data_IF_979677341665
#
_entry.id   IF_979677341665
#
_cell.length_a   1.000
_cell.length_b   1.000
_cell.length_c   1.000
_cell.angle_alpha   90.00
_cell.angle_beta   90.00
_cell.angle_gamma   90.00
#
_symmetry.space_group_name_H-M   'P 1'
#
loop_
_entity.id
_entity.type
_entity.pdbx_description
1 polymer ?
#
# COMPACT_ATOMS: atom_id res chain seq x y z
N UNK A 1 -26.81 -18.23 4.36
CA UNK A 1 -26.80 -17.04 5.11
C UNK A 1 -26.26 -16.04 5.33
N UNK A 2 -26.20 -15.06 4.80
CA UNK A 2 -25.70 -13.83 4.85
C UNK A 2 -25.25 -13.27 6.10
N UNK A 3 -26.22 -13.51 7.45
CA UNK A 3 -25.99 -13.11 8.34
C UNK A 3 -24.85 -13.61 9.30
N UNK A 4 -24.90 -14.70 8.84
CA UNK A 4 -23.36 -15.14 9.75
C UNK A 4 -21.73 -15.25 9.44
N UNK A 5 -21.76 -14.12 8.21
CA UNK A 5 -20.51 -13.92 7.78
C UNK A 5 -20.41 -11.94 8.10
N UNK A 6 -21.27 -12.09 8.55
CA UNK A 6 -21.26 -10.57 9.01
C UNK A 6 -20.63 -10.69 10.53
N UNK A 7 -21.05 -11.32 11.69
CA UNK A 7 -20.13 -11.30 12.74
C UNK A 7 -18.98 -11.60 13.00
N UNK A 8 -18.41 -12.01 12.31
CA UNK A 8 -16.73 -12.57 11.81
C UNK A 8 -16.33 -11.33 11.49
N UNK A 9 -16.86 -10.17 10.82
CA UNK A 9 -15.87 -9.26 10.13
C UNK A 9 -16.17 -7.91 10.78
N UNK A 10 -17.16 -7.63 11.44
CA UNK A 10 -17.69 -6.35 12.23
C UNK A 10 -17.29 -6.31 13.58
N UNK A 11 -16.75 -5.29 13.72
CA UNK A 11 -16.10 -4.88 15.15
C UNK A 11 -15.19 -5.98 15.90
N UNK A 12 -14.10 -6.66 14.86
CA UNK A 12 -12.84 -7.18 15.46
C UNK A 12 -11.50 -5.86 16.41
N UNK A 13 -11.43 -6.27 17.21
CA UNK A 13 -10.41 -5.21 17.65
C UNK A 13 -8.85 -5.38 17.19
N UNK A 14 -8.12 -4.34 17.07
CA UNK A 14 -7.14 -3.91 16.39
C UNK A 14 -6.19 -5.07 17.13
N UNK A 15 -5.66 -5.72 16.06
CA UNK A 15 -4.49 -6.37 16.48
C UNK A 15 -3.55 -5.97 17.69
N UNK A 16 -2.81 -6.98 18.58
CA UNK A 16 -2.47 -6.69 19.20
C UNK A 16 -0.96 -6.18 18.79
N UNK A 17 -0.43 -6.55 17.69
CA UNK A 17 0.51 -6.40 17.22
C UNK A 17 1.11 -4.83 16.62
N UNK A 18 -0.31 -4.58 15.96
CA UNK A 18 -0.68 -3.25 15.39
C UNK A 18 -1.02 -2.60 16.57
N UNK A 19 -1.88 -2.53 17.38
CA UNK A 19 -2.01 -1.62 18.24
C UNK A 19 -0.79 -0.78 19.62
N UNK A 20 0.45 -2.38 19.39
CA UNK A 20 1.89 -1.95 20.39
C UNK A 20 2.93 -1.23 18.99
N UNK A 21 2.25 -1.53 18.08
CA UNK A 21 3.22 -0.38 16.58
C UNK A 21 2.97 0.82 17.12
N UNK A 22 1.52 1.16 16.37
CA UNK A 22 1.09 3.06 16.69
C UNK A 22 1.52 3.37 18.39
N UNK A 23 1.17 2.47 19.44
CA UNK A 23 1.98 2.93 20.54
C UNK A 23 3.56 3.19 20.69
N UNK A 24 4.08 1.97 20.20
CA UNK A 24 5.75 2.21 20.13
C UNK A 24 5.91 3.47 19.36
N UNK A 25 5.60 3.60 18.29
CA UNK A 25 5.51 4.80 17.53
C UNK A 25 5.57 5.91 17.13
N UNK A 26 4.27 6.45 18.82
CA UNK A 26 4.21 7.82 19.11
C UNK A 26 3.06 8.22 18.17
N UNK A 27 2.13 7.26 17.23
CA UNK A 27 1.34 7.41 16.35
C UNK A 27 0.47 7.96 16.70
N UNK A 28 -0.01 9.54 16.35
CA UNK A 28 -1.06 10.13 17.34
C UNK A 28 -2.28 9.88 16.88
N UNK A 29 -3.20 9.45 17.00
CA UNK A 29 -4.98 9.93 16.78
C UNK A 29 -5.33 8.25 16.98
N UNK A 30 -6.61 8.50 17.00
CA UNK A 30 -7.08 7.25 17.56
C UNK A 30 -7.67 6.52 15.87
N UNK A 31 -7.41 5.67 15.76
CA UNK A 31 -7.58 4.36 14.40
C UNK A 31 -9.50 4.77 14.33
N UNK A 32 -9.36 5.13 13.69
CA UNK A 32 -11.06 4.64 13.49
C UNK A 32 -10.75 3.13 12.51
N UNK A 33 -12.24 2.33 13.42
CA UNK A 33 -12.17 1.08 12.83
C UNK A 33 -12.95 1.26 11.49
N UNK A 34 -13.35 0.14 10.57
CA UNK A 34 -13.75 0.15 8.86
C UNK A 34 -14.93 -0.64 9.02
N UNK A 35 -15.94 -0.47 8.43
CA UNK A 35 -17.36 -1.39 9.01
C UNK A 35 -16.96 -2.81 9.15
N UNK A 36 -15.81 -3.26 8.05
CA UNK A 36 -15.44 -4.63 8.03
C UNK A 36 -13.80 -4.41 8.03
N UNK A 37 -13.44 -6.07 8.33
CA UNK A 37 -12.11 -5.87 7.95
C UNK A 37 -11.20 -7.39 7.73
N UNK A 38 -10.46 -7.66 6.96
CA UNK A 38 -9.76 -8.93 6.96
C UNK A 38 -9.34 -9.82 8.48
N UNK A 39 -9.64 -10.65 9.00
CA UNK A 39 -9.22 -11.30 10.12
C UNK A 39 -7.51 -11.57 10.47
N UNK A 40 -7.35 -11.14 11.50
CA UNK A 40 -6.32 -11.61 12.33
C UNK A 40 -5.35 -12.49 11.84
N UNK A 41 -3.86 -12.43 11.08
CA UNK A 41 -3.68 -13.85 10.26
C UNK A 41 -3.48 -15.21 11.50
N UNK A 42 -3.83 -16.46 11.19
CA UNK A 42 -3.19 -17.40 12.10
C UNK A 42 -1.82 -17.75 12.64
N UNK A 43 -0.99 -18.19 13.26
CA UNK A 43 0.21 -18.65 13.62
C UNK A 43 0.64 -18.81 13.18
N UNK A 44 0.02 -19.56 12.03
CA UNK A 44 0.75 -20.60 10.86
C UNK A 44 0.23 -20.45 10.01
N UNK A 45 0.22 -20.22 7.95
CA UNK A 45 -0.43 -20.67 6.88
C UNK A 45 0.56 -21.32 6.21
N UNK A 46 -0.43 -22.83 5.76
CA UNK A 46 0.51 -23.77 5.09
C UNK A 46 1.50 -24.43 5.83
N UNK A 47 1.37 -24.64 6.97
CA UNK A 47 2.45 -25.09 8.21
C UNK A 47 3.74 -24.44 8.14
N UNK A 48 3.87 -22.98 7.63
CA UNK A 48 4.80 -21.92 7.76
C UNK A 48 4.71 -20.78 8.78
N UNK A 49 5.34 -20.41 9.26
CA UNK A 49 5.55 -19.66 10.80
C UNK A 49 4.79 -18.37 9.97
N UNK A 50 3.75 -17.34 10.88
CA UNK A 50 3.81 -16.09 10.52
C UNK A 50 3.91 -15.08 11.64
N UNK A 51 4.86 -14.11 11.04
CA UNK A 51 5.03 -12.94 11.78
C UNK A 51 4.78 -11.23 11.84
N UNK A 52 4.51 -10.82 12.29
CA UNK A 52 4.28 -9.53 12.63
C UNK A 52 5.86 -8.54 12.42
N UNK A 53 6.23 -7.50 11.08
CA UNK A 53 7.43 -7.20 11.14
C UNK A 53 7.38 -5.84 11.10
N UNK A 54 7.46 -4.78 12.29
CA UNK A 54 7.24 -3.60 12.39
C UNK A 54 8.28 -2.94 11.43
N UNK A 55 9.46 -2.94 11.30
CA UNK A 55 10.43 -2.76 10.43
C UNK A 55 10.49 -2.59 9.12
N UNK A 56 9.05 -3.48 8.55
CA UNK A 56 8.76 -3.49 6.84
C UNK A 56 7.68 -2.66 7.15
N UNK A 57 6.88 -2.30 8.42
CA UNK A 57 5.75 -0.91 8.15
C UNK A 57 6.68 0.48 8.36
N UNK A 58 7.58 0.36 8.94
CA UNK A 58 8.58 1.63 9.42
C UNK A 58 9.05 1.81 7.71
N UNK A 59 9.81 1.42 7.22
CA UNK A 59 10.13 1.34 5.51
C UNK A 59 9.31 2.28 4.95
N UNK A 60 7.65 1.45 4.95
CA UNK A 60 7.23 1.92 4.27
C UNK A 60 5.84 3.31 4.41
N UNK A 61 6.10 3.61 5.56
CA UNK A 61 5.58 4.87 6.09
C UNK A 61 6.86 5.87 5.97
N UNK A 62 7.99 5.63 5.60
CA UNK A 62 8.95 6.30 5.58
C UNK A 62 9.15 6.88 3.88
N UNK A 63 8.60 5.85 3.03
CA UNK A 63 8.98 5.77 1.51
C UNK A 63 7.32 6.78 1.48
N UNK A 64 6.75 6.76 1.78
CA UNK A 64 5.17 7.33 1.56
C UNK A 64 5.87 8.80 1.85
N UNK A 65 6.27 8.89 2.87
CA UNK A 65 6.55 10.14 3.47
C UNK A 65 7.80 11.58 2.86
N UNK A 66 8.42 10.17 1.89
CA UNK A 66 9.10 11.11 1.14
C UNK A 66 8.39 11.60 -0.19
N UNK A 67 7.16 10.83 -0.35
CA UNK A 67 6.20 11.49 -1.92
C UNK A 67 5.71 12.80 -1.37
N UNK A 68 5.45 13.73 -1.99
CA UNK A 68 4.36 15.09 -1.70
C UNK A 68 3.49 15.24 -2.70
N UNK A 69 2.48 16.06 -1.97
CA UNK A 69 1.26 16.44 -2.66
C UNK A 69 1.54 17.04 -3.60
N UNK A 70 0.77 16.84 -4.23
CA UNK A 70 0.72 17.57 -5.87
C UNK A 70 0.05 18.46 -6.07
N UNK A 71 -1.31 18.44 -5.63
CA UNK A 71 -2.59 19.74 -5.90
C UNK A 71 -2.77 20.07 -4.70
N UNK A 72 -3.10 21.26 -4.32
CA UNK A 72 -4.18 22.17 -3.56
C UNK A 72 -3.55 22.34 -2.59
N UNK A 73 -3.71 22.75 -1.13
CA UNK A 73 -3.47 23.49 -0.38
C UNK A 73 -2.40 23.03 -0.04
N UNK A 74 -2.01 21.55 0.23
CA UNK A 74 -1.30 20.55 0.33
C UNK A 74 0.17 20.73 -0.35
N UNK A 75 0.02 20.96 -1.55
CA UNK A 75 1.36 20.79 -2.72
C UNK A 75 2.29 20.98 -2.06
N UNK A 76 3.23 20.09 -2.34
CA UNK A 76 4.63 20.26 -1.46
C UNK A 76 4.89 20.14 -0.40
N UNK A 77 4.14 19.29 0.11
CA UNK A 77 3.86 19.22 1.70
C UNK A 77 3.87 17.56 1.99
N UNK A 78 4.97 16.69 2.38
CA UNK A 78 4.69 15.10 2.60
C UNK A 78 4.02 14.68 2.41
N UNK A 79 3.22 13.23 1.98
CA UNK A 79 2.44 12.48 2.31
C UNK A 79 2.43 12.36 3.67
N UNK A 80 1.38 12.63 4.56
CA UNK A 80 1.16 11.76 5.95
C UNK A 80 -0.01 10.89 6.08
N UNK A 81 0.21 9.88 6.79
CA UNK A 81 -0.21 8.71 7.07
C UNK A 81 -1.05 8.78 8.27
N UNK A 82 -2.79 9.12 8.21
CA UNK A 82 -3.48 8.80 9.27
C UNK A 82 -3.57 7.52 10.15
N UNK A 83 -3.53 7.56 11.42
CA UNK A 83 -3.33 6.14 12.03
C UNK A 83 -4.34 5.35 11.80
N UNK A 84 -5.33 5.92 11.46
CA UNK A 84 -6.65 5.08 10.53
C UNK A 84 -5.87 3.85 9.64
N UNK A 85 -5.10 4.95 8.33
CA UNK A 85 -4.54 4.50 7.54
C UNK A 85 -3.40 3.32 7.31
N UNK A 86 -2.43 3.80 8.59
CA UNK A 86 -1.49 2.90 9.00
C UNK A 86 -2.01 1.90 9.81
N UNK A 87 -3.53 1.91 10.76
CA UNK A 87 -3.61 0.26 11.08
C UNK A 87 -4.48 -0.50 10.60
N UNK A 88 -5.13 0.09 9.59
CA UNK A 88 -5.93 -0.82 8.67
C UNK A 88 -5.77 -1.00 7.30
N UNK A 89 -4.76 -0.05 7.06
CA UNK A 89 -4.22 -0.74 5.12
C UNK A 89 -2.62 -0.88 5.50
N UNK A 90 -1.96 -0.05 5.89
CA UNK A 90 -0.69 -0.29 5.44
C UNK A 90 -0.18 -1.44 6.46
N UNK A 91 -0.01 -1.22 8.04
CA UNK A 91 0.34 -2.48 9.10
C UNK A 91 -0.16 -4.13 8.73
N UNK A 92 -1.62 -3.80 8.05
CA UNK A 92 -2.28 -5.11 7.77
C UNK A 92 -1.23 -6.09 6.72
N UNK A 93 -1.03 -4.97 5.45
CA UNK A 93 -0.58 -5.66 3.75
C UNK A 93 0.60 -5.49 4.26
N UNK A 94 1.56 -4.68 4.58
CA UNK A 94 3.05 -4.78 4.67
C UNK A 94 3.58 -5.80 6.33
N UNK A 95 3.24 -5.33 7.04
CA UNK A 95 3.77 -5.69 8.54
C UNK A 95 3.93 -7.48 8.43
N UNK A 96 2.70 -7.94 8.09
CA UNK A 96 2.33 -9.59 8.59
C UNK A 96 3.13 -10.46 6.82
N UNK A 97 3.87 -11.26 7.65
CA UNK A 97 5.14 -12.04 6.60
C UNK A 97 5.01 -13.57 6.83
N UNK A 98 5.03 -14.27 6.15
CA UNK A 98 4.98 -15.80 6.19
C UNK A 98 6.35 -16.18 5.60
N UNK A 99 6.77 -17.31 6.15
CA UNK A 99 8.35 -18.02 5.93
C UNK A 99 7.68 -18.60 4.78
N UNK A 100 8.90 -18.11 3.40
CA UNK A 100 8.82 -18.96 2.65
C UNK A 100 10.11 -19.66 2.33
N UNK A 101 9.88 -21.23 2.39
CA UNK A 101 10.91 -22.36 2.47
C UNK A 101 12.09 -22.65 0.87
N UNK A 102 11.29 -22.06 -0.05
CA UNK A 102 11.78 -22.25 -1.10
C UNK A 102 12.50 -21.11 -1.26
N UNK A 103 12.31 -19.68 -1.26
CA UNK A 103 12.88 -18.78 -1.00
C UNK A 103 14.16 -18.52 -0.01
N UNK A 104 13.91 -19.35 1.24
CA UNK A 104 14.57 -19.39 2.41
C UNK A 104 14.57 -18.15 2.94
N UNK A 105 13.43 -17.09 2.79
CA UNK A 105 13.42 -16.19 3.23
C UNK A 105 11.67 -15.59 3.80
N UNK A 106 11.58 -14.73 4.64
CA UNK A 106 10.08 -14.21 4.45
C UNK A 106 9.90 -13.14 3.55
N UNK A 107 8.77 -13.43 3.51
CA UNK A 107 7.95 -12.68 2.53
C UNK A 107 6.25 -12.11 2.80
N UNK A 108 6.29 -11.26 2.22
CA UNK A 108 4.33 -10.35 3.05
C UNK A 108 3.86 -11.46 2.71
N UNK A 109 2.81 -11.70 4.13
CA UNK A 109 1.62 -12.33 3.99
C UNK A 109 0.60 -12.63 2.97
N UNK A 110 0.12 -11.40 2.86
CA UNK A 110 -0.58 -10.09 2.04
C UNK A 110 -0.79 -9.94 0.77
N UNK A 111 -0.98 -10.49 -0.19
CA UNK A 111 -0.84 -10.07 -1.89
C UNK A 111 -1.66 -9.36 -2.36
N UNK A 112 -2.85 -9.13 -2.08
CA UNK A 112 -3.86 -8.24 -2.41
C UNK A 112 -4.35 -7.70 -1.62
N UNK A 113 -5.25 -6.69 -1.52
CA UNK A 113 -5.91 -5.42 -0.94
C UNK A 113 -7.14 -5.12 -1.70
N UNK A 114 -8.23 -5.02 -0.94
CA UNK A 114 -9.63 -4.38 -1.30
C UNK A 114 -9.99 -3.74 -0.33
N UNK A 115 -10.01 -2.44 -0.53
CA UNK A 115 -10.43 -0.98 -0.20
C UNK A 115 -11.67 -0.12 -0.53
N UNK A 116 -12.33 -0.39 0.51
CA UNK A 116 -13.58 0.53 -0.13
C UNK A 116 -13.94 1.38 0.64
N UNK A 117 -13.47 2.60 0.26
CA UNK A 117 -13.60 3.74 0.50
C UNK A 117 -14.50 4.94 0.14
N UNK A 118 -15.25 6.06 1.11
CA UNK A 118 -16.20 6.49 0.12
C UNK A 118 -15.99 7.70 -0.70
N UNK A 119 -14.26 8.60 -0.47
CA UNK A 119 -13.79 9.34 -1.09
C UNK A 119 -12.26 9.48 -0.77
N UNK A 120 -11.60 9.84 -1.60
CA UNK A 120 -10.08 10.13 -1.52
C UNK A 120 -8.97 9.07 -1.49
N UNK A 121 -9.35 7.97 -1.91
CA UNK A 121 -8.52 6.86 -2.33
C UNK A 121 -7.41 6.22 -3.57
N UNK A 122 -7.44 7.78 -4.61
CA UNK A 122 -6.59 7.60 -5.33
C UNK A 122 -5.15 7.78 -4.79
N UNK A 123 -4.96 8.84 -3.89
CA UNK A 123 -3.51 9.09 -3.77
C UNK A 123 -2.82 7.96 -3.00
N UNK A 124 -4.01 7.67 -1.78
CA UNK A 124 -3.23 6.11 -0.66
C UNK A 124 -2.40 5.14 -1.60
N UNK A 125 -3.30 4.82 -2.50
CA UNK A 125 -3.68 3.48 -3.60
C UNK A 125 -2.03 4.16 -4.62
N UNK A 126 -1.77 5.46 -4.57
CA UNK A 126 -0.69 5.76 -5.83
C UNK A 126 0.18 5.44 -4.89
N UNK A 127 0.26 5.96 -3.37
CA UNK A 127 1.59 6.09 -3.10
C UNK A 127 1.98 4.28 -2.54
N UNK A 128 0.79 3.66 -2.51
CA UNK A 128 0.89 1.80 -1.98
C UNK A 128 1.58 1.80 -3.51
N UNK A 129 1.22 1.86 -4.55
CA UNK A 129 1.53 1.17 -6.14
C UNK A 129 3.27 1.89 -6.33
N UNK A 130 3.02 3.14 -5.68
CA UNK A 130 4.73 3.30 -5.87
C UNK A 130 5.63 3.07 -5.18
N UNK A 131 5.75 2.70 -3.78
CA UNK A 131 6.03 1.83 -2.71
C UNK A 131 6.23 0.31 -3.30
N UNK A 132 5.49 -0.34 -3.72
CA UNK A 132 5.27 -1.41 -4.30
C UNK A 132 6.27 -1.47 -5.33
N UNK A 133 6.23 -0.98 -6.16
CA UNK A 133 7.41 -1.00 -8.12
C UNK A 133 8.45 -0.16 -6.98
N UNK A 134 8.82 0.77 -6.88
CA UNK A 134 10.00 1.24 -6.57
C UNK A 134 10.67 1.17 -5.34
N UNK A 135 9.98 0.69 -4.23
CA UNK A 135 10.54 0.97 -2.48
C UNK A 135 11.00 -0.23 -1.88
N UNK A 136 9.98 -1.40 -2.42
CA UNK A 136 10.02 -2.59 -1.56
C UNK A 136 11.40 -3.43 -1.99
N UNK A 137 12.34 -3.17 -2.48
CA UNK A 137 13.39 -3.07 -2.92
C UNK A 137 13.65 -4.86 -3.83
N UNK A 138 11.97 -5.29 -4.53
CA UNK A 138 12.26 -6.03 -5.62
C UNK A 138 12.14 -5.45 -7.22
N UNK A 139 13.17 -6.48 -7.66
CA UNK A 139 13.75 -5.94 -8.90
C UNK A 139 13.06 -6.14 -9.75
N UNK A 140 12.39 -5.84 -10.97
CA UNK A 140 11.23 -6.18 -11.86
C UNK A 140 9.88 -6.53 -11.45
N UNK A 141 9.58 -5.57 -10.35
CA UNK A 141 8.22 -5.51 -9.81
C UNK A 141 7.26 -4.47 -10.94
N UNK A 142 6.06 -5.32 -11.06
CA UNK A 142 5.53 -4.83 -12.13
C UNK A 142 4.09 -4.83 -11.40
N UNK A 143 3.98 -3.33 -11.65
CA UNK A 143 2.25 -3.12 -10.78
C UNK A 143 1.59 -2.67 -11.63
N UNK A 144 -0.01 -2.93 -11.83
CA UNK A 144 -0.79 -2.93 -13.06
C UNK A 144 -2.09 -2.67 -12.88
N UNK A 145 -2.17 -1.12 -13.06
CA UNK A 145 -3.71 -0.50 -13.33
C UNK A 145 -4.77 -0.86 -14.09
N UNK A 146 -6.04 -1.26 -13.72
CA UNK A 146 -7.27 -1.95 -14.53
C UNK A 146 -7.96 -0.95 -14.40
N UNK A 147 -8.55 -0.06 -15.54
CA UNK A 147 -9.88 0.10 -15.14
C UNK A 147 -10.72 -0.01 -16.40
N UNK A 148 -12.05 0.04 -16.55
CA UNK A 148 -12.82 -0.23 -17.15
C UNK A 148 -13.17 0.70 -18.52
N UNK A 149 -12.46 1.92 -18.64
CA UNK A 149 -12.15 2.84 -19.66
C UNK A 149 -11.13 3.70 -19.70
N UNK A 150 -10.98 4.19 -21.07
CA UNK A 150 -9.55 5.14 -21.06
C UNK A 150 -9.70 6.33 -19.70
N UNK A 151 -10.48 6.81 -19.78
CA UNK A 151 -11.05 7.94 -19.00
C UNK A 151 -10.51 7.81 -17.65
N UNK A 152 -11.23 6.41 -16.91
CA UNK A 152 -11.06 6.37 -16.00
C UNK A 152 -9.57 5.76 -15.77
N UNK A 153 -8.71 4.84 -16.93
CA UNK A 153 -7.39 4.70 -16.50
C UNK A 153 -6.86 6.05 -16.27
N UNK A 154 -6.90 6.61 -17.07
CA UNK A 154 -6.52 8.27 -16.92
C UNK A 154 -6.36 8.71 -15.88
N UNK A 155 -7.55 8.77 -15.03
CA UNK A 155 -7.85 9.23 -13.83
C UNK A 155 -7.54 8.43 -12.25
N UNK A 156 -7.19 7.59 -12.95
CA UNK A 156 -6.16 6.54 -11.68
C UNK A 156 -4.85 7.02 -12.22
N UNK A 157 -4.36 7.11 -13.46
CA UNK A 157 -2.80 7.58 -13.98
C UNK A 157 -2.44 8.78 -12.98
N UNK A 158 -3.58 9.47 -13.14
CA UNK A 158 -2.81 11.17 -12.88
C UNK A 158 -2.49 11.18 -11.66
N UNK A 159 -2.65 10.62 -10.55
CA UNK A 159 -2.35 10.73 -9.45
C UNK A 159 -0.54 10.28 -9.26
N UNK A 160 -0.28 9.18 -10.14
CA UNK A 160 0.59 8.28 -9.81
C UNK A 160 2.10 9.28 -10.86
N UNK A 161 1.21 9.46 -12.00
CA UNK A 161 1.79 10.90 -13.12
C UNK A 161 2.71 11.88 -12.37
N UNK A 162 1.89 12.44 -11.31
CA UNK A 162 2.01 13.50 -10.62
C UNK A 162 3.23 13.29 -9.43
N UNK A 163 3.12 11.95 -8.28
CA UNK A 163 3.91 11.43 -7.95
C UNK A 163 4.96 11.37 -8.27
N UNK A 164 5.14 10.68 -9.46
CA UNK A 164 6.39 10.38 -10.27
C UNK A 164 7.52 11.85 -10.68
N UNK A 165 6.50 12.50 -10.75
CA UNK A 165 7.24 13.50 -11.97
C UNK A 165 7.50 15.06 -10.09
N UNK A 166 6.54 14.96 -9.46
CA UNK A 166 7.15 16.39 -8.27
C UNK A 166 7.54 15.77 -7.21
N UNK A 167 8.27 14.01 -7.14
CA UNK A 167 8.57 13.54 -5.81
C UNK A 167 10.34 13.42 -5.65
N UNK A 168 11.11 14.29 -5.36
CA UNK A 168 12.48 14.30 -5.74
C UNK A 168 13.68 13.04 -5.59
N UNK A 169 12.92 12.28 -4.45
CA UNK A 169 13.42 10.90 -4.22
C UNK A 169 13.14 10.16 -5.55
N UNK A 170 11.91 9.72 -5.73
CA UNK A 170 11.77 9.19 -7.74
C UNK A 170 12.38 9.61 -8.51
N UNK A 171 12.82 10.84 -8.63
CA UNK A 171 13.78 11.84 -10.11
C UNK A 171 14.68 11.19 -9.63
N UNK A 172 15.84 10.95 -7.96
CA UNK A 172 16.76 10.87 -8.13
C UNK A 172 17.08 8.80 -7.80
N UNK A 173 15.97 8.31 -7.99
CA UNK A 173 16.12 6.95 -7.93
C UNK A 173 15.93 6.69 -9.83
N UNK A 174 15.65 7.73 -10.58
CA UNK A 174 16.10 7.76 -11.74
C UNK A 174 14.51 7.16 -12.45
N UNK A 175 13.62 7.12 -11.59
CA UNK A 175 12.04 7.31 -12.31
C UNK A 175 11.58 8.26 -13.10
N UNK A 176 11.26 7.42 -14.09
CA UNK A 176 10.65 8.28 -15.86
C UNK A 176 9.54 7.90 -16.05
N UNK A 177 8.25 9.11 -16.26
CA UNK A 177 7.05 8.54 -16.76
C UNK A 177 7.22 9.03 -18.26
N UNK A 178 6.42 7.86 -18.88
CA UNK A 178 5.93 7.84 -20.16
C UNK A 178 4.52 7.44 -20.35
N UNK A 179 4.31 8.01 -21.50
CA UNK A 179 2.17 8.28 -21.82
C UNK A 179 1.38 7.41 -20.52
N UNK A 180 1.49 6.08 -20.56
CA UNK A 180 0.97 5.18 -19.89
C UNK A 180 1.51 4.39 -18.80
N UNK A 181 2.66 4.65 -18.29
CA UNK A 181 4.12 4.05 -17.62
C UNK A 181 5.05 4.65 -16.57
N UNK A 182 5.25 4.40 -15.39
CA UNK A 182 6.13 4.69 -14.58
C UNK A 182 7.41 4.03 -14.89
N UNK A 183 8.44 3.84 -14.73
CA UNK A 183 9.19 2.92 -15.11
C UNK A 183 10.54 3.51 -14.02
N UNK A 184 11.35 2.06 -13.75
CA UNK A 184 12.40 2.62 -12.87
C UNK A 184 13.54 1.79 -14.01
N UNK A 185 13.99 1.77 -14.72
CA UNK A 185 15.04 1.08 -15.69
C UNK A 185 16.18 0.30 -14.91
N UNK A 186 16.94 1.10 -14.19
CA UNK A 186 17.69 0.55 -13.02
C UNK A 186 17.44 -0.83 -12.34
N UNK A 187 16.07 -0.97 -11.80
CA UNK A 187 15.63 -2.24 -10.98
C UNK A 187 14.57 -2.79 -12.34
N UNK A 188 14.48 -2.65 -13.69
CA UNK A 188 13.37 -2.93 -14.47
C UNK A 188 12.29 -3.11 -14.18
N UNK A 189 11.39 -2.48 -13.05
CA UNK A 189 10.21 -2.30 -12.30
C UNK A 189 9.29 -1.02 -13.01
N UNK A 190 8.26 -1.32 -13.24
CA UNK A 190 6.99 -0.92 -14.29
C UNK A 190 5.97 -0.47 -13.28
N UNK A 191 5.03 0.92 -13.35
CA UNK A 191 3.63 0.96 -13.16
C UNK A 191 2.99 0.85 -14.71
N UNK A 192 1.90 0.30 -14.43
CA UNK A 192 1.56 0.33 -16.24
C UNK A 192 0.09 0.61 -16.13
N UNK A 193 -0.88 1.82 -16.62
CA UNK A 193 -1.81 1.15 -17.02
C UNK A 193 -2.67 0.64 -18.10
N UNK A 194 -3.60 -0.16 -18.03
CA UNK A 194 -4.38 -0.96 -18.95
C UNK A 194 -6.08 -0.47 -18.87
N UNK A 195 -6.46 -0.45 -19.95
CA UNK A 195 -7.95 -0.48 -19.81
C UNK A 195 -8.60 -1.61 -20.68
N UNK A 196 -9.87 -1.61 -20.31
CA UNK A 196 -10.74 -3.22 -21.21
C UNK A 196 -10.86 -2.73 -22.57
N UNK A 197 -11.39 -1.31 -22.57
CA UNK A 197 -11.61 -0.89 -24.10
C UNK A 197 -10.70 -0.09 -24.48
N UNK A 198 -10.01 -0.49 -25.92
CA UNK A 198 -9.19 -0.10 -26.63
C UNK A 198 -9.39 1.42 -27.31
#
# INVERSE_FOLDING_TARGET
SLIHLSDKYFASPLEEEIQWYLDSRGIEGRPKPPLWRTPNPPERVDGQPVRFNPKAVDRVIKTIGCLKHTKGRWAGKPLELSATQIAYIIAPLFGWQVWNELAGRWIRLRREVFIEMPRKGSTLASAVAMTMAFGDGEGGAEVIIGAASRDQAKACFQPLHDLATYSPLLQKAGVKTVTNEIRQPKTSSVIKVVSSRG
#
